data_IF_367677758874
#
_entry.id   IF_367677758874
#
_cell.length_a   1.000
_cell.length_b   1.000
_cell.length_c   1.000
_cell.angle_alpha   90.00
_cell.angle_beta   90.00
_cell.angle_gamma   90.00
#
_symmetry.space_group_name_H-M   'P 1'
#
loop_
_entity.id
_entity.type
_entity.pdbx_description
1 polymer ?
#
# COMPACT_ATOMS: atom_id res chain seq x y z
N UNK A 1 27.62 23.32 -38.78
CA UNK A 1 27.07 23.23 -37.57
C UNK A 1 26.57 21.58 -37.61
N UNK A 2 27.22 20.51 -37.15
CA UNK A 2 25.80 19.44 -37.07
C UNK A 2 25.22 19.49 -35.41
N UNK A 3 24.52 18.93 -35.48
CA UNK A 3 23.52 18.90 -34.12
C UNK A 3 24.20 17.28 -33.32
N UNK A 4 24.75 17.23 -32.33
CA UNK A 4 24.85 15.51 -31.63
C UNK A 4 23.72 15.52 -31.16
N UNK A 5 23.15 14.06 -31.70
CA UNK A 5 22.04 13.37 -31.15
C UNK A 5 22.86 12.76 -29.86
N UNK A 6 22.66 12.66 -28.93
CA UNK A 6 23.05 12.37 -27.46
C UNK A 6 22.13 12.02 -26.74
N UNK A 7 21.78 10.59 -27.45
CA UNK A 7 20.99 9.23 -26.48
C UNK A 7 22.02 8.58 -25.28
N UNK A 8 21.13 9.15 -23.78
CA UNK A 8 22.10 9.20 -22.79
C UNK A 8 21.67 7.62 -22.66
N UNK A 9 22.68 6.45 -22.91
CA UNK A 9 23.23 4.86 -22.48
C UNK A 9 22.43 4.46 -21.50
N UNK A 10 21.57 4.03 -20.93
CA UNK A 10 20.79 3.32 -20.63
C UNK A 10 21.74 2.41 -19.83
N UNK A 11 22.37 2.55 -19.01
CA UNK A 11 23.48 1.48 -18.70
C UNK A 11 22.67 0.72 -17.37
N UNK A 12 22.27 -0.32 -17.16
CA UNK A 12 21.27 -0.76 -16.38
C UNK A 12 22.72 -1.79 -16.00
N UNK A 13 23.79 -1.68 -15.37
CA UNK A 13 24.77 -2.97 -14.63
C UNK A 13 24.20 -3.35 -13.63
N UNK A 14 23.91 -4.90 -13.60
CA UNK A 14 23.57 -5.46 -12.37
C UNK A 14 24.48 -5.93 -11.73
N UNK A 15 24.79 -5.02 -10.74
CA UNK A 15 26.30 -5.50 -9.60
C UNK A 15 25.65 -6.30 -8.60
N UNK A 16 26.19 -7.22 -8.85
CA UNK A 16 25.89 -8.91 -7.76
C UNK A 16 25.56 -8.10 -6.37
N UNK A 17 24.45 -8.74 -6.13
CA UNK A 17 23.83 -8.69 -4.64
C UNK A 17 24.77 -9.15 -3.30
N UNK A 18 25.56 -8.21 -2.41
CA UNK A 18 26.19 -8.83 -1.52
C UNK A 18 24.85 -8.07 -0.42
N UNK A 19 23.86 -8.73 0.06
CA UNK A 19 22.99 -9.15 1.65
C UNK A 19 23.87 -8.42 2.46
N UNK A 20 22.93 -7.64 3.37
CA UNK A 20 23.52 -6.92 4.59
C UNK A 20 24.15 -5.66 4.18
N UNK A 21 23.62 -4.37 3.55
CA UNK A 21 23.71 -3.19 4.39
C UNK A 21 22.61 -2.33 3.83
N UNK A 22 21.53 -2.35 3.92
CA UNK A 22 19.94 -1.30 3.03
C UNK A 22 20.04 -0.35 4.73
N UNK A 23 20.47 0.99 4.40
CA UNK A 23 20.21 1.91 5.13
C UNK A 23 19.32 2.52 6.11
N UNK A 24 18.29 1.28 5.76
CA UNK A 24 17.27 1.07 6.20
C UNK A 24 16.68 0.39 7.20
N UNK A 25 17.82 0.30 8.41
CA UNK A 25 16.99 -0.33 9.78
C UNK A 25 17.04 0.57 10.95
N UNK A 26 15.84 0.69 11.36
CA UNK A 26 14.80 0.48 11.98
C UNK A 26 15.15 0.11 13.54
N UNK A 27 14.24 0.87 14.45
CA UNK A 27 14.10 0.02 15.86
C UNK A 27 13.48 -1.43 15.59
N UNK A 28 13.98 -1.32 17.29
CA UNK A 28 14.78 -3.43 16.88
C UNK A 28 12.92 -3.92 16.44
N UNK A 29 13.13 -4.73 15.32
CA UNK A 29 12.00 -5.36 14.29
C UNK A 29 11.46 -6.13 15.71
N UNK A 30 10.17 -5.37 16.03
CA UNK A 30 8.79 -5.90 16.16
C UNK A 30 8.66 -6.86 15.15
N UNK A 31 8.45 -8.33 15.07
CA UNK A 31 8.81 -9.16 14.07
C UNK A 31 7.55 -8.42 12.94
N UNK A 32 7.87 -8.62 12.11
CA UNK A 32 7.46 -7.85 11.19
C UNK A 32 6.07 -8.93 10.32
N UNK A 33 4.80 -8.70 10.93
CA UNK A 33 3.62 -9.34 10.32
C UNK A 33 3.67 -9.38 8.84
N UNK A 34 3.89 -10.98 8.29
CA UNK A 34 4.10 -10.82 6.54
C UNK A 34 3.01 -10.52 6.55
N UNK A 35 2.97 -9.76 5.31
CA UNK A 35 1.99 -9.48 4.05
C UNK A 35 0.22 -9.99 4.41
N UNK A 36 0.87 -11.70 4.48
CA UNK A 36 -0.26 -12.73 4.25
C UNK A 36 -1.20 -12.56 5.90
N UNK A 37 -0.34 -12.51 7.04
CA UNK A 37 -0.62 -12.46 8.26
C UNK A 37 -1.67 -10.86 8.76
N UNK A 38 -0.92 -9.61 7.79
CA UNK A 38 -1.80 -8.66 7.88
C UNK A 38 -3.16 -8.37 7.37
N UNK A 39 -3.21 -9.37 6.17
CA UNK A 39 -4.40 -9.37 5.88
C UNK A 39 -5.27 -10.09 6.60
N UNK A 40 -4.97 -11.44 7.28
CA UNK A 40 -5.87 -12.16 8.19
C UNK A 40 -6.04 -11.80 9.04
N UNK A 41 -5.53 -10.60 9.76
CA UNK A 41 -5.67 -9.88 11.13
C UNK A 41 -7.04 -8.53 10.44
N UNK A 42 -6.67 -8.00 9.46
CA UNK A 42 -7.89 -6.83 8.67
C UNK A 42 -8.69 -7.61 8.38
N UNK A 43 -8.70 -9.18 8.17
CA UNK A 43 -9.81 -9.85 7.85
C UNK A 43 -10.75 -9.84 8.71
N UNK A 44 -10.09 -10.28 10.22
CA UNK A 44 -10.67 -10.53 11.82
C UNK A 44 -11.27 -9.55 12.58
N UNK A 45 -10.41 -8.23 12.01
CA UNK A 45 -10.66 -7.21 12.50
C UNK A 45 -12.17 -6.78 11.90
N UNK A 46 -12.67 -6.80 10.63
CA UNK A 46 -13.13 -6.15 9.97
C UNK A 46 -14.49 -7.36 10.39
N UNK A 47 -14.43 -8.49 10.55
CA UNK A 47 -15.22 -9.67 10.94
C UNK A 47 -15.90 -8.93 12.00
N UNK A 48 -15.11 -8.83 13.48
CA UNK A 48 -15.33 -8.27 14.42
C UNK A 48 -16.18 -7.20 14.24
N UNK A 49 -15.98 -5.97 13.58
CA UNK A 49 -16.35 -4.80 13.93
C UNK A 49 -18.22 -5.10 13.05
N UNK A 50 -18.45 -5.85 12.13
CA UNK A 50 -19.45 -6.40 11.49
C UNK A 50 -20.24 -7.56 12.73
N UNK A 51 -19.58 -7.62 13.90
CA UNK A 51 -20.29 -8.66 14.54
C UNK A 51 -20.88 -10.07 14.14
N UNK A 52 -19.54 -10.41 12.93
CA UNK A 52 -20.01 -11.24 11.45
C UNK A 52 -19.49 -12.28 12.23
N UNK A 53 -19.65 -13.50 12.75
CA UNK A 53 -19.14 -15.26 12.91
C UNK A 53 -18.02 -15.70 11.61
N UNK A 54 -16.96 -15.96 12.15
CA UNK A 54 -16.28 -16.96 11.03
C UNK A 54 -17.11 -18.03 10.38
N UNK A 55 -17.75 -18.68 11.15
CA UNK A 55 -19.00 -19.65 10.94
C UNK A 55 -19.72 -18.97 10.30
N UNK A 56 -20.35 -17.83 10.09
CA UNK A 56 -21.36 -17.73 9.12
C UNK A 56 -20.56 -17.02 8.08
N UNK A 57 -19.63 -16.29 8.05
CA UNK A 57 -18.91 -15.92 6.61
C UNK A 57 -18.21 -17.33 5.90
N UNK A 58 -17.96 -18.53 6.39
CA UNK A 58 -17.55 -19.53 5.84
C UNK A 58 -19.05 -20.25 5.48
N UNK A 59 -19.87 -20.02 5.58
CA UNK A 59 -21.42 -20.86 5.24
C UNK A 59 -21.60 -19.45 4.15
N UNK A 60 -21.69 -18.65 3.98
CA UNK A 60 -21.88 -17.40 3.01
C UNK A 60 -21.02 -18.10 1.58
N UNK A 61 -19.87 -18.59 1.91
CA UNK A 61 -18.78 -18.17 0.99
C UNK A 61 -18.80 -19.53 -0.03
N UNK A 62 -19.32 -20.78 0.98
CA UNK A 62 -19.56 -22.72 0.73
C UNK A 62 -18.00 -22.56 0.74
N UNK A 63 -17.43 -22.17 2.03
CA UNK A 63 -15.91 -23.16 2.58
C UNK A 63 -16.20 -24.07 3.87
N UNK A 64 -15.52 -25.31 3.56
CA UNK A 64 -16.17 -25.77 5.13
C UNK A 64 -15.44 -24.54 6.25
N UNK A 65 -15.84 -24.59 7.43
CA UNK A 65 -15.51 -23.81 8.64
C UNK A 65 -14.24 -24.05 9.04
N UNK A 66 -13.94 -25.15 9.40
CA UNK A 66 -12.44 -25.82 9.47
C UNK A 66 -11.84 -25.12 8.88
N UNK A 67 -11.54 -25.42 7.68
CA UNK A 67 -10.63 -24.88 6.73
C UNK A 67 -10.41 -23.20 6.84
N UNK A 68 -11.64 -22.09 7.05
CA UNK A 68 -11.77 -21.15 7.34
C UNK A 68 -10.92 -21.15 8.21
N UNK A 69 -11.39 -21.15 9.71
CA UNK A 69 -10.63 -21.03 11.00
C UNK A 69 -9.17 -21.13 10.89
N UNK A 70 -8.64 -22.36 10.08
CA UNK A 70 -7.35 -22.84 9.69
C UNK A 70 -6.21 -21.74 8.84
N UNK A 71 -7.30 -20.65 8.00
CA UNK A 71 -6.36 -19.61 7.14
C UNK A 71 -6.36 -18.86 7.96
N UNK A 72 -7.32 -17.97 8.93
CA UNK A 72 -7.30 -16.82 9.45
C UNK A 72 -6.65 -16.71 10.71
N UNK A 73 -6.96 -18.14 11.22
CA UNK A 73 -6.20 -18.37 12.98
C UNK A 73 -5.13 -19.26 13.39
N UNK A 74 -4.79 -20.23 12.16
CA UNK A 74 -3.74 -21.50 12.46
C UNK A 74 -2.52 -21.34 11.77
N UNK A 75 -2.09 -20.01 10.78
CA UNK A 75 -1.73 -19.84 9.77
C UNK A 75 -1.44 -20.53 8.39
N UNK A 76 -3.00 -20.91 7.96
CA UNK A 76 -3.06 -22.00 6.98
C UNK A 76 -2.59 -20.66 5.69
N UNK A 77 -2.21 -21.24 4.19
CA UNK A 77 -2.26 -19.83 3.41
C UNK A 77 -3.66 -19.50 3.14
N UNK A 78 -3.78 -18.29 2.85
CA UNK A 78 -4.81 -17.80 2.30
C UNK A 78 -4.59 -17.01 1.26
N UNK A 79 -5.36 -18.30 0.28
CA UNK A 79 -5.07 -18.13 -1.35
C UNK A 79 -5.70 -16.65 -1.88
N UNK A 80 -5.39 -15.97 -3.05
CA UNK A 80 -5.74 -14.57 -3.35
C UNK A 80 -7.29 -14.82 -3.91
N UNK A 81 -7.74 -16.08 -4.51
CA UNK A 81 -9.44 -16.22 -4.56
C UNK A 81 -10.15 -16.36 -3.27
N UNK A 82 -9.58 -16.98 -1.92
CA UNK A 82 -10.51 -16.75 -0.70
C UNK A 82 -10.31 -15.16 -0.29
N UNK A 83 -9.10 -14.60 -0.53
CA UNK A 83 -8.85 -13.11 0.15
C UNK A 83 -9.68 -12.31 -0.50
N UNK A 84 -9.78 -12.37 -1.84
CA UNK A 84 -10.72 -11.47 -2.49
C UNK A 84 -12.13 -11.91 -2.51
N UNK A 85 -12.90 -12.79 -2.54
CA UNK A 85 -14.26 -13.10 -1.98
C UNK A 85 -14.05 -12.83 -0.72
N UNK A 86 -13.48 -12.93 0.36
CA UNK A 86 -13.53 -12.35 1.98
C UNK A 86 -14.05 -11.13 1.57
N UNK A 87 -13.00 -10.42 1.35
CA UNK A 87 -12.83 -8.80 1.00
C UNK A 87 -14.45 -8.58 0.19
N UNK A 88 -14.93 -9.06 -0.74
CA UNK A 88 -16.18 -9.10 -1.45
C UNK A 88 -17.57 -9.01 -0.17
N UNK A 89 -17.59 -10.31 0.46
CA UNK A 89 -18.62 -10.57 1.27
C UNK A 89 -18.89 -9.74 3.08
N UNK A 90 -17.32 -8.78 2.82
CA UNK A 90 -17.04 -7.77 4.47
C UNK A 90 -17.16 -6.85 3.91
N UNK A 91 -17.41 -6.24 2.53
CA UNK A 91 -17.32 -4.75 1.98
C UNK A 91 -16.07 -4.53 2.11
N UNK A 92 -14.74 -4.84 2.28
CA UNK A 92 -13.55 -4.56 1.90
C UNK A 92 -13.34 -3.83 1.01
N UNK A 93 -12.79 -2.55 0.90
CA UNK A 93 -12.04 -2.25 -0.17
C UNK A 93 -10.95 -2.46 -0.58
N UNK A 94 -10.80 -3.15 -2.00
CA UNK A 94 -9.32 -3.59 -2.17
C UNK A 94 -8.47 -2.95 -1.99
N UNK A 95 -8.22 -1.85 -3.03
CA UNK A 95 -7.48 -0.43 -2.75
C UNK A 95 -6.68 -0.09 -1.68
N UNK A 96 -8.08 0.16 -0.63
CA UNK A 96 -7.50 0.53 0.53
C UNK A 96 -6.77 -0.51 1.08
N UNK A 97 -7.48 -1.97 0.91
CA UNK A 97 -6.61 -3.13 1.86
C UNK A 97 -5.47 -3.08 1.74
N UNK A 98 -5.09 -3.19 0.04
CA UNK A 98 -3.38 -3.17 -0.35
C UNK A 98 -2.83 -1.64 -0.14
N UNK A 99 -3.44 -0.63 0.20
CA UNK A 99 -3.05 0.55 0.27
C UNK A 99 -2.23 0.39 1.93
N UNK A 100 -3.14 -0.06 3.01
CA UNK A 100 -2.79 -0.30 4.41
C UNK A 100 -1.81 -1.37 4.43
N UNK A 101 -1.62 -2.88 3.89
CA UNK A 101 -1.27 -3.80 4.21
C UNK A 101 -0.16 -3.87 3.28
N UNK A 102 0.06 -3.62 1.82
CA UNK A 102 1.45 -3.65 1.15
C UNK A 102 2.29 -2.28 1.37
N UNK A 103 1.66 -1.47 1.23
CA UNK A 103 2.01 -0.07 1.15
C UNK A 103 3.15 0.50 2.60
N UNK A 104 1.69 0.49 3.41
CA UNK A 104 2.16 1.12 5.00
C UNK A 104 2.12 -0.05 5.88
N UNK A 105 2.36 -1.31 5.68
CA UNK A 105 2.25 -2.71 6.71
C UNK A 105 1.64 -2.40 8.03
N UNK A 106 0.75 -1.48 7.58
CA UNK A 106 -0.13 -1.43 8.49
C UNK A 106 -1.85 -1.52 8.73
N UNK A 107 -2.33 -2.82 8.71
CA UNK A 107 -3.57 -3.12 8.66
C UNK A 107 -4.84 -2.59 9.41
N UNK A 108 -4.50 -1.52 10.92
CA UNK A 108 -5.17 -0.79 11.84
C UNK A 108 -5.38 0.27 10.74
N UNK A 109 -5.24 0.98 9.77
CA UNK A 109 -4.80 1.88 9.60
C UNK A 109 -6.34 1.98 8.24
N UNK A 110 -6.69 0.96 8.24
CA UNK A 110 -7.50 0.72 7.16
C UNK A 110 -9.02 1.65 7.43
N UNK A 111 -9.26 2.26 9.17
CA UNK A 111 -10.44 2.73 9.58
C UNK A 111 -10.20 4.66 9.63
N UNK A 112 -8.87 4.77 9.37
CA UNK A 112 -8.81 5.83 9.17
C UNK A 112 -9.02 6.95 8.09
N UNK A 113 -9.91 7.72 8.33
CA UNK A 113 -10.33 8.56 7.27
C UNK A 113 -9.24 9.52 6.34
N UNK A 114 -8.22 9.68 6.92
CA UNK A 114 -7.14 10.10 5.98
C UNK A 114 -6.90 9.12 4.68
N UNK A 115 -6.27 7.73 5.33
CA UNK A 115 -6.49 6.65 4.37
C UNK A 115 -7.22 6.66 3.15
N UNK A 116 -8.95 6.89 4.09
CA UNK A 116 -9.85 6.71 3.18
C UNK A 116 -9.84 7.72 1.61
N UNK A 117 -9.52 8.77 2.21
CA UNK A 117 -9.27 9.94 1.44
C UNK A 117 -8.70 9.66 0.52
N UNK A 118 -7.13 9.31 0.86
CA UNK A 118 -6.36 9.24 0.26
C UNK A 118 -6.61 7.82 -1.11
N UNK A 119 -7.29 7.03 -0.62
CA UNK A 119 -7.66 5.78 -1.52
C UNK A 119 -8.50 6.46 -2.32
N UNK A 120 -9.67 6.93 -1.90
CA UNK A 120 -10.37 8.00 -3.03
C UNK A 120 -9.71 8.50 -4.04
N UNK A 121 -8.83 9.82 -3.86
CA UNK A 121 -8.28 10.41 -4.42
C UNK A 121 -7.52 9.73 -5.75
N UNK A 122 -6.98 8.46 -5.11
CA UNK A 122 -5.98 7.68 -6.12
C UNK A 122 -6.61 7.24 -7.23
N UNK A 123 -7.53 6.48 -6.98
CA UNK A 123 -8.97 5.73 -7.58
C UNK A 123 -9.54 6.98 -8.64
N UNK A 124 -9.65 8.14 -8.26
CA UNK A 124 -10.43 9.02 -9.29
C UNK A 124 -9.34 8.92 -10.03
N UNK A 125 -8.21 9.53 -9.97
CA UNK A 125 -6.98 9.97 -10.63
C UNK A 125 -6.78 8.84 -11.58
N UNK A 126 -6.32 7.70 -11.23
CA UNK A 126 -6.75 6.29 -11.85
C UNK A 126 -7.97 6.45 -12.93
N UNK A 127 -9.23 7.08 -12.86
CA UNK A 127 -10.09 6.38 -13.42
C UNK A 127 -9.83 8.19 -14.55
N UNK A 128 -9.10 9.10 -14.39
CA UNK A 128 -9.01 10.07 -15.46
C UNK A 128 -8.20 10.01 -16.46
N UNK A 129 -6.68 9.54 -15.62
CA UNK A 129 -5.91 9.03 -16.45
C UNK A 129 -6.12 8.04 -17.68
N UNK A 130 -7.41 7.20 -17.15
CA UNK A 130 -7.55 5.94 -18.21
C UNK A 130 -8.46 6.68 -18.67
N UNK A 131 -9.18 7.20 -18.90
CA UNK A 131 -10.48 7.96 -19.20
C UNK A 131 -9.92 8.88 -20.91
N UNK A 132 -8.99 9.32 -20.49
CA UNK A 132 -8.07 10.69 -21.43
C UNK A 132 -8.48 11.69 -21.03
N UNK A 133 -9.04 12.30 -19.93
CA UNK A 133 -9.66 13.63 -20.04
C UNK A 133 -8.46 14.73 -19.77
N UNK A 134 -8.17 15.06 -20.54
CA UNK A 134 -7.05 15.36 -20.35
C UNK A 134 -7.41 17.62 -20.25
N UNK A 135 -7.96 17.67 -18.79
CA UNK A 135 -7.63 19.29 -18.33
C UNK A 135 -8.91 19.09 -17.35
N UNK A 136 -9.86 18.50 -17.63
CA UNK A 136 -10.80 18.95 -16.05
C UNK A 136 -11.17 17.86 -15.53
N UNK A 137 -10.35 17.90 -14.15
CA UNK A 137 -10.53 17.21 -12.93
C UNK A 137 -11.73 17.37 -11.90
N UNK A 138 -12.84 17.02 -12.66
CA UNK A 138 -14.58 17.13 -12.07
C UNK A 138 -14.48 16.22 -10.71
N UNK A 139 -13.46 16.05 -10.04
CA UNK A 139 -13.34 15.70 -8.45
C UNK A 139 -14.11 16.85 -7.53
N UNK A 140 -14.64 16.89 -7.38
CA UNK A 140 -15.67 17.66 -6.25
C UNK A 140 -14.67 17.76 -4.62
N UNK A 141 -13.25 17.59 -4.80
CA UNK A 141 -12.88 17.91 -3.95
C UNK A 141 -11.49 19.27 -4.69
N UNK A 142 -11.80 20.32 -3.67
CA UNK A 142 -11.10 21.87 -4.41
C UNK A 142 -9.24 21.34 -4.79
N UNK A 143 -9.46 21.65 -6.40
CA UNK A 143 -8.10 21.28 -6.54
C UNK A 143 -7.00 22.19 -6.01
N UNK A 144 -7.36 22.75 -4.91
CA UNK A 144 -6.38 23.45 -4.21
C UNK A 144 -5.65 22.42 -2.91
N UNK A 145 -6.69 21.99 -2.22
CA UNK A 145 -6.66 20.71 -1.17
C UNK A 145 -5.84 19.54 -1.81
N UNK A 146 -5.65 19.10 -3.45
CA UNK A 146 -5.33 18.36 -3.64
C UNK A 146 -3.86 18.85 -4.35
N UNK A 147 -3.45 19.98 -4.78
CA UNK A 147 -2.08 20.62 -4.71
C UNK A 147 -1.44 20.73 -3.59
N UNK A 148 -2.18 21.23 -2.41
CA UNK A 148 -1.55 21.69 -1.18
C UNK A 148 -1.05 20.09 -0.37
N UNK A 149 -1.81 19.13 -0.76
CA UNK A 149 -1.26 17.98 -0.33
C UNK A 149 -0.06 16.89 -0.86
N UNK A 150 -0.45 17.34 -2.49
CA UNK A 150 1.12 17.24 -3.29
C UNK A 150 2.38 17.58 -2.96
N UNK A 151 1.86 19.31 -2.81
CA UNK A 151 3.23 20.24 -2.39
C UNK A 151 3.33 19.89 -1.13
N UNK A 152 3.15 19.47 0.11
CA UNK A 152 2.98 18.83 1.49
C UNK A 152 4.25 17.68 1.32
N UNK A 153 3.68 16.91 0.53
CA UNK A 153 4.23 15.39 0.28
C UNK A 153 5.54 15.99 -0.41
N UNK A 154 5.49 16.38 -1.85
CA UNK A 154 6.65 17.27 -2.54
C UNK A 154 7.82 17.63 -1.19
N UNK A 155 7.77 19.02 -0.37
CA UNK A 155 8.57 19.06 0.12
C UNK A 155 8.84 18.15 0.92
N UNK A 156 8.19 17.09 1.92
CA UNK A 156 8.91 16.75 2.88
C UNK A 156 9.64 15.47 2.26
N UNK A 157 9.33 15.16 0.47
CA UNK A 157 10.49 14.10 -0.27
C UNK A 157 11.85 14.87 -0.13
N UNK A 158 11.55 16.23 -0.61
CA UNK A 158 12.64 17.22 -0.61
C UNK A 158 13.77 17.32 0.39
N UNK A 159 13.03 17.96 1.53
CA UNK A 159 13.84 17.71 2.97
C UNK A 159 14.25 16.26 3.61
N UNK A 160 13.96 15.02 2.81
CA UNK A 160 14.49 13.92 3.05
C UNK A 160 15.54 14.05 2.18
N UNK A 161 15.55 14.09 1.47
CA UNK A 161 16.85 14.32 -0.02
C UNK A 161 17.94 14.99 1.12
N UNK A 162 17.37 16.01 1.14
CA UNK A 162 18.61 16.97 2.07
C UNK A 162 19.10 16.61 2.99
N UNK A 163 18.52 16.11 3.75
CA UNK A 163 19.06 15.33 5.14
C UNK A 163 19.93 14.08 4.67
N UNK A 164 19.53 13.06 3.66
CA UNK A 164 20.11 12.41 3.00
C UNK A 164 21.49 12.61 2.75
N UNK A 165 21.67 13.84 2.06
CA UNK A 165 22.81 14.23 1.77
C UNK A 165 23.83 14.69 2.43
N UNK A 166 23.12 15.38 3.43
CA UNK A 166 23.75 15.88 4.68
C UNK A 166 24.73 15.03 5.16
N UNK A 167 23.82 13.69 5.74
CA UNK A 167 23.90 12.57 6.52
C UNK A 167 25.57 11.73 5.87
N UNK A 168 25.25 11.39 4.63
CA UNK A 168 26.27 10.83 3.27
C UNK A 168 27.74 12.15 3.41
N UNK A 169 27.75 13.47 3.66
CA UNK A 169 28.90 14.06 3.66
C UNK A 169 29.46 14.14 5.49
N UNK A 170 28.65 13.46 5.74
CA UNK A 170 29.29 13.54 7.28
C UNK A 170 29.64 12.34 7.62
N UNK A 171 29.62 11.22 6.92
CA UNK A 171 29.87 10.25 6.56
C UNK A 171 31.36 9.91 5.64
N UNK A 172 31.44 11.13 4.91
CA UNK A 172 32.76 10.92 4.49
C UNK A 172 34.09 12.24 4.69
N UNK A 173 33.64 12.84 5.83
CA UNK A 173 34.85 13.39 7.03
C UNK A 173 34.80 12.73 7.99
#
# INVERSE_FOLDING_TARGET
MPHRTLTPETAFKPKAQTADDSAFSFAPPVPRLTEQDQYRLLITDQAAKQALPLAHLADRLGVGRSRLHKVLRQGAALVDDLRDRLFEALGIDYVRAKFCVALLHDFTAYDDPAILLVCEAMKGFYCEVVSCRRGELHVAIRPQLIHEALGRAYEMLLAHQERVLEADRSLQD
#
